data_IF_172506825531
#
_entry.id   IF_172506825531
#
_cell.length_a   1.000
_cell.length_b   1.000
_cell.length_c   1.000
_cell.angle_alpha   90.00
_cell.angle_beta   90.00
_cell.angle_gamma   90.00
#
_symmetry.space_group_name_H-M   'P 1'
#
loop_
_entity.id
_entity.type
_entity.pdbx_description
1 polymer ?
#
# COMPACT_ATOMS: atom_id res chain seq x y z
N UNK A 1 5.51 0.09 -8.06
CA UNK A 1 5.77 -1.46 -7.22
C UNK A 1 4.11 -1.97 -7.16
N UNK A 2 3.92 -3.17 -7.88
CA UNK A 2 2.70 -3.71 -7.47
C UNK A 2 3.02 -4.92 -6.61
N UNK A 3 2.40 -5.37 -5.90
CA UNK A 3 2.33 -6.56 -4.84
C UNK A 3 0.89 -7.03 -5.45
N UNK A 4 0.79 -8.35 -5.60
CA UNK A 4 -0.56 -9.37 -5.59
C UNK A 4 -0.59 -10.07 -4.08
N UNK A 5 -1.79 -9.45 -3.73
CA UNK A 5 -1.93 -9.83 -2.52
C UNK A 5 -3.86 -9.86 -1.61
N UNK A 6 -4.25 -10.52 -0.92
CA UNK A 6 -5.20 -10.14 -0.66
C UNK A 6 -5.60 -9.28 0.65
N UNK A 7 -5.93 -7.86 0.05
CA UNK A 7 -5.99 -6.60 0.96
C UNK A 7 -7.79 -6.78 1.60
N UNK A 8 -7.32 -6.03 2.96
CA UNK A 8 -9.05 -5.97 3.74
C UNK A 8 -9.06 -4.36 3.97
N UNK A 9 -9.74 -3.80 3.79
CA UNK A 9 -9.98 -2.31 4.62
C UNK A 9 -10.83 -2.50 5.42
N UNK A 10 -10.81 -2.14 6.75
CA UNK A 10 -11.35 -2.17 8.11
C UNK A 10 -10.95 -0.56 8.17
N UNK A 11 -12.37 0.23 8.15
CA UNK A 11 -12.31 1.38 8.42
C UNK A 11 -12.74 1.09 9.94
N UNK A 12 -11.99 1.39 10.99
CA UNK A 12 -12.17 1.51 12.58
C UNK A 12 -13.45 2.46 13.08
N UNK A 13 -14.50 1.96 13.26
CA UNK A 13 -15.22 2.47 13.99
C UNK A 13 -16.80 2.99 12.64
N UNK A 14 -16.48 2.14 11.17
CA UNK A 14 -17.64 1.79 10.26
C UNK A 14 -17.49 0.45 10.49
N UNK A 15 -18.86 -0.09 10.33
CA UNK A 15 -19.62 -1.53 10.35
C UNK A 15 -19.09 -2.32 8.88
N UNK A 16 -18.68 -2.04 7.63
CA UNK A 16 -18.20 -2.33 6.95
C UNK A 16 -16.56 -2.40 6.39
N UNK A 17 -16.49 -3.68 6.41
CA UNK A 17 -14.89 -3.69 5.97
C UNK A 17 -14.90 -4.19 4.48
N UNK A 18 -14.52 -3.43 3.45
CA UNK A 18 -14.14 -4.24 1.86
C UNK A 18 -12.97 -4.81 1.81
N UNK A 19 -13.35 -6.13 1.32
CA UNK A 19 -12.06 -6.84 0.75
C UNK A 19 -12.17 -6.44 -0.22
N UNK A 20 -10.93 -6.28 -0.69
CA UNK A 20 -10.39 -6.39 -2.43
C UNK A 20 -9.27 -7.35 -2.11
N UNK A 21 -9.20 -8.19 -3.32
CA UNK A 21 -8.06 -9.53 -3.59
C UNK A 21 -7.55 -8.75 -4.79
N UNK A 22 -7.26 -8.33 -4.90
CA UNK A 22 -6.94 -7.10 -6.01
C UNK A 22 -5.02 -6.97 -6.00
N UNK A 23 -4.79 -7.05 -4.68
CA UNK A 23 -3.38 -6.53 -4.30
C UNK A 23 -3.62 -5.04 -4.01
N UNK A 24 -2.43 -4.29 -3.71
CA UNK A 24 -1.51 -3.01 -2.92
C UNK A 24 -0.74 -2.72 -4.37
N UNK A 25 -0.78 -1.55 -4.61
CA UNK A 25 -0.05 -0.57 -4.93
C UNK A 25 1.44 0.51 -4.72
N UNK A 26 2.21 0.28 -4.81
CA UNK A 26 2.96 1.73 -4.35
C UNK A 26 3.25 2.44 -6.14
N UNK A 27 2.66 3.93 -5.86
CA UNK A 27 3.23 4.88 -7.04
C UNK A 27 3.43 6.29 -7.23
N UNK A 28 3.74 6.99 -7.67
CA UNK A 28 3.84 8.75 -7.13
C UNK A 28 2.85 9.11 -8.00
N UNK A 29 2.29 10.07 -7.03
CA UNK A 29 0.91 11.23 -8.10
C UNK A 29 1.84 12.06 -8.61
N UNK A 30 1.25 12.66 -9.53
CA UNK A 30 1.39 14.52 -9.86
C UNK A 30 2.02 15.21 -9.04
N UNK A 31 2.14 15.18 -7.69
CA UNK A 31 2.69 15.93 -6.58
C UNK A 31 4.16 15.38 -6.55
N UNK A 32 4.20 14.13 -7.03
CA UNK A 32 5.51 13.77 -6.29
C UNK A 32 5.29 12.95 -5.11
N UNK A 33 4.20 12.87 -4.81
CA UNK A 33 3.95 11.84 -3.05
C UNK A 33 3.39 10.49 -3.87
N UNK A 34 4.21 9.68 -2.98
CA UNK A 34 4.21 8.39 -2.72
C UNK A 34 2.40 7.91 -2.39
N UNK A 35 2.15 7.42 -3.27
CA UNK A 35 0.51 6.85 -3.07
C UNK A 35 0.88 5.39 -2.76
N UNK A 36 -0.19 4.54 -1.65
CA UNK A 36 -1.08 3.69 -1.76
C UNK A 36 -2.19 3.39 -2.34
N UNK A 37 -2.32 2.54 -3.48
CA UNK A 37 -3.61 1.89 -4.16
C UNK A 37 -4.14 0.83 -3.20
N UNK A 38 -5.26 0.71 -3.09
CA UNK A 38 -5.61 -0.99 -2.88
C UNK A 38 -6.43 -0.91 -4.37
N UNK A 39 -5.95 -2.49 -4.75
CA UNK A 39 -6.19 -2.49 -6.69
C UNK A 39 -4.79 -2.00 -7.25
N UNK A 40 -4.79 -2.73 -8.73
CA UNK A 40 -3.69 -2.12 -9.42
C UNK A 40 -4.37 -0.46 -9.94
N UNK A 41 -3.31 -0.31 -9.75
CA UNK A 41 -3.56 1.82 -10.58
C UNK A 41 -3.78 1.66 -11.83
N UNK A 42 -4.68 2.53 -12.19
CA UNK A 42 -5.83 2.85 -13.29
C UNK A 42 -7.00 2.30 -13.59
N UNK A 43 -7.53 1.11 -12.27
CA UNK A 43 -8.41 0.72 -12.44
C UNK A 43 -9.43 1.46 -12.04
N UNK A 44 -10.92 1.72 -12.36
CA UNK A 44 -12.31 2.08 -11.64
C UNK A 44 -12.44 1.47 -10.42
N UNK A 45 -12.67 2.22 -9.43
CA UNK A 45 -12.89 1.89 -7.99
C UNK A 45 -11.51 1.72 -6.65
N UNK A 46 -10.31 2.07 -7.20
CA UNK A 46 -9.16 2.21 -6.63
C UNK A 46 -9.15 3.04 -5.51
N UNK A 47 -9.23 3.03 -4.24
CA UNK A 47 -9.11 3.60 -3.24
C UNK A 47 -7.18 4.07 -3.38
N UNK A 48 -6.94 4.98 -3.45
CA UNK A 48 -5.48 5.58 -2.73
C UNK A 48 -5.23 6.24 -1.59
N UNK A 49 -4.06 6.24 -1.03
CA UNK A 49 -3.89 7.14 0.57
C UNK A 49 -2.86 8.00 0.36
N UNK A 50 -2.07 9.04 0.05
CA UNK A 50 -0.80 9.63 0.11
C UNK A 50 -0.15 9.28 1.60
N UNK A 51 0.70 8.91 1.36
CA UNK A 51 1.11 8.14 2.57
C UNK A 51 2.01 8.63 3.15
N UNK A 52 2.62 10.00 2.91
CA UNK A 52 3.73 11.17 3.77
C UNK A 52 2.89 11.62 4.62
N UNK A 53 0.68 11.68 4.25
CA UNK A 53 -0.12 12.07 5.16
C UNK A 53 -0.31 11.41 6.07
N UNK A 54 -0.70 9.87 5.64
CA UNK A 54 -1.96 9.03 6.23
C UNK A 54 -0.55 8.08 6.69
N UNK A 55 0.25 7.68 6.56
CA UNK A 55 1.05 6.55 6.89
C UNK A 55 1.25 6.45 8.60
N UNK A 56 0.88 5.61 9.62
CA UNK A 56 0.39 6.24 11.08
C UNK A 56 1.36 5.20 11.67
N UNK A 57 1.14 4.21 11.51
CA UNK A 57 1.61 2.54 12.01
C UNK A 57 1.78 1.35 11.29
N UNK A 58 2.47 0.84 11.50
CA UNK A 58 3.25 -0.36 10.48
C UNK A 58 3.02 -1.59 11.57
N UNK A 59 2.54 -2.90 11.52
CA UNK A 59 2.44 -3.97 12.35
C UNK A 59 3.18 -5.46 11.51
N UNK A 60 4.53 -5.86 11.55
CA UNK A 60 4.67 -6.71 10.92
C UNK A 60 5.49 -8.00 11.29
N UNK A 61 4.80 -8.41 12.20
CA UNK A 61 4.89 -9.73 12.86
C UNK A 61 4.76 -10.90 12.43
N UNK A 62 3.75 -10.86 11.25
CA UNK A 62 3.76 -12.27 10.25
C UNK A 62 3.94 -11.90 8.74
N UNK A 63 5.46 -11.29 8.43
CA UNK A 63 5.41 -11.17 7.29
C UNK A 63 6.20 -12.21 6.39
N UNK A 64 7.07 -13.05 7.37
CA UNK A 64 7.20 -14.69 6.33
C UNK A 64 5.69 -15.46 6.36
N UNK A 65 4.65 -15.28 7.14
CA UNK A 65 3.48 -16.05 6.52
C UNK A 65 2.31 -14.95 5.05
N UNK A 66 2.95 -13.67 4.41
CA UNK A 66 2.68 -12.75 3.89
C UNK A 66 1.97 -12.51 4.28
N UNK A 67 2.07 -11.58 5.57
CA UNK A 67 1.58 -10.94 6.41
C UNK A 67 1.59 -9.71 7.10
N UNK A 68 0.87 -8.61 6.96
CA UNK A 68 0.84 -7.61 7.52
C UNK A 68 -0.33 -6.72 8.00
N UNK A 69 -0.24 -5.57 8.65
CA UNK A 69 -1.51 -4.67 8.96
C UNK A 69 -0.13 -3.62 8.78
N UNK A 70 -1.39 -2.58 8.00
CA UNK A 70 -1.07 -1.20 7.72
C UNK A 70 -2.03 0.03 8.61
N UNK A 71 -1.91 0.49 9.43
CA UNK A 71 -2.54 1.64 10.24
C UNK A 71 -2.55 3.28 9.27
N UNK A 72 -3.76 3.65 8.96
CA UNK A 72 -3.89 5.10 8.49
C UNK A 72 -4.95 5.98 8.36
N UNK A 73 -3.88 6.99 9.23
CA UNK A 73 -4.95 8.39 9.53
C UNK A 73 -5.44 9.08 8.08
N UNK A 74 -6.63 9.33 8.70
CA UNK A 74 -7.37 9.84 7.71
C UNK A 74 -7.76 11.77 7.76
N UNK A 75 -8.27 12.34 6.87
CA UNK A 75 -8.17 13.51 7.30
C UNK A 75 -9.73 13.70 8.48
N UNK A 76 -9.70 14.39 9.54
CA UNK A 76 -10.58 14.33 9.92
C UNK A 76 -10.43 13.38 11.61
N UNK A 77 -9.14 12.52 11.40
CA UNK A 77 -8.61 11.93 12.56
C UNK A 77 -8.88 10.96 12.92
N UNK A 78 -10.35 9.92 11.64
CA UNK A 78 -10.42 8.75 12.15
C UNK A 78 -9.25 7.68 11.42
N UNK A 79 -8.98 6.73 11.74
CA UNK A 79 -7.74 5.47 11.42
C UNK A 79 -9.10 4.45 10.28
N UNK A 80 -8.03 3.94 9.58
CA UNK A 80 -8.47 2.64 8.88
C UNK A 80 -7.09 1.85 8.75
N UNK A 81 -7.16 0.47 8.87
CA UNK A 81 -6.49 -0.69 9.07
C UNK A 81 -6.06 -1.10 7.17
N UNK A 82 -5.49 -1.45 7.02
CA UNK A 82 -5.45 -2.46 5.69
C UNK A 82 -4.59 -3.80 6.16
N UNK A 83 -5.02 -4.68 6.29
CA UNK A 83 -5.08 -5.78 6.49
C UNK A 83 -4.52 -6.48 4.95
N UNK A 84 -2.99 -7.12 4.74
CA UNK A 84 -2.37 -7.87 4.02
C UNK A 84 -2.32 -9.19 4.39
N UNK A 85 -2.70 -9.52 2.83
CA UNK A 85 -2.34 -11.64 3.39
C UNK A 85 -1.92 -12.52 2.23
N UNK A 86 -1.69 -13.61 2.50
CA UNK A 86 -1.00 -14.06 1.12
C UNK A 86 -0.51 -13.23 0.23
N UNK A 87 0.26 -11.91 0.65
CA UNK A 87 1.76 -11.71 0.05
C UNK A 87 2.66 -12.59 -0.70
N UNK A 88 3.66 -12.60 -1.16
CA UNK A 88 5.34 -13.09 -1.27
C UNK A 88 5.94 -12.62 -0.74
N UNK A 89 6.48 -13.13 0.55
CA UNK A 89 7.39 -12.30 2.38
C UNK A 89 8.50 -11.30 1.26
N UNK A 90 9.04 -12.10 0.12
CA UNK A 90 9.78 -10.91 -0.62
C UNK A 90 9.57 -9.63 -0.87
N UNK A 91 8.76 -9.83 -1.79
CA UNK A 91 7.95 -8.88 -1.90
C UNK A 91 7.41 -7.81 -0.78
N UNK A 92 6.78 -7.84 0.00
CA UNK A 92 6.29 -7.65 1.18
C UNK A 92 7.16 -7.36 2.06
N UNK A 93 8.55 -7.76 2.50
CA UNK A 93 9.45 -7.34 3.13
C UNK A 93 10.18 -5.58 2.14
N UNK A 94 10.17 -5.81 0.83
CA UNK A 94 10.32 -4.62 0.14
C UNK A 94 9.75 -3.61 0.21
N UNK A 95 8.58 -4.12 0.22
CA UNK A 95 7.21 -3.10 0.33
C UNK A 95 7.70 -2.19 1.31
N UNK A 96 7.39 -3.05 2.74
CA UNK A 96 7.15 -2.70 4.44
C UNK A 96 8.58 -1.77 4.47
N UNK A 97 9.85 -2.16 3.95
CA UNK A 97 10.88 -1.46 3.51
C UNK A 97 10.86 0.16 3.43
N UNK A 98 10.06 0.43 2.24
CA UNK A 98 9.88 1.64 1.87
C UNK A 98 8.91 2.23 2.66
N UNK A 99 7.55 1.45 3.38
CA UNK A 99 6.70 2.25 4.12
C UNK A 99 7.57 2.39 5.32
N UNK A 100 8.08 2.07 6.13
CA UNK A 100 9.53 2.38 6.68
C UNK A 100 10.33 3.50 6.85
N UNK A 101 10.93 3.84 5.08
CA UNK A 101 11.07 5.05 5.07
C UNK A 101 10.77 5.94 5.40
N UNK A 102 9.48 6.06 4.65
CA UNK A 102 8.36 6.75 4.80
C UNK A 102 7.97 7.25 5.88
N UNK A 103 7.84 6.62 6.75
CA UNK A 103 7.56 6.34 8.37
C UNK A 103 8.55 7.38 8.85
N UNK A 104 9.15 7.45 8.53
CA UNK A 104 10.90 7.86 9.24
C UNK A 104 10.95 9.03 8.60
N UNK A 105 11.21 9.79 7.90
CA UNK A 105 11.44 10.54 6.69
C UNK A 105 10.51 10.69 5.54
N UNK A 106 9.24 11.28 6.11
CA UNK A 106 8.05 11.96 4.91
C UNK A 106 8.84 12.46 3.94
N UNK A 107 9.53 13.60 4.37
CA UNK A 107 9.96 15.03 3.89
C UNK A 107 11.01 14.44 2.62
N UNK A 108 11.74 13.43 2.53
CA UNK A 108 12.61 12.96 1.90
C UNK A 108 12.00 11.47 0.77
N UNK A 109 10.74 11.41 1.02
CA UNK A 109 10.07 10.40 -0.10
C UNK A 109 10.47 10.51 -1.71
N UNK A 110 10.62 11.61 -1.99
CA UNK A 110 10.86 12.14 -3.28
C UNK A 110 12.34 11.32 -4.07
N UNK A 111 13.35 10.90 -2.75
CA UNK A 111 14.35 10.22 -3.28
C UNK A 111 13.92 8.55 -3.58
N UNK A 112 12.85 8.16 -3.15
CA UNK A 112 12.88 6.62 -2.78
C UNK A 112 12.37 6.30 -3.97
N UNK A 113 13.32 5.34 -4.78
CA UNK A 113 13.13 4.46 -5.74
C UNK A 113 11.92 3.19 -5.42
N UNK A 114 11.01 3.61 -6.43
CA UNK A 114 9.37 2.53 -6.09
C UNK A 114 9.90 1.23 -7.58
N UNK A 115 11.07 1.50 -8.04
CA UNK A 115 11.08 0.56 -9.25
C UNK A 115 10.04 0.63 -10.02
N UNK A 116 10.40 1.15 -11.40
CA UNK A 116 9.50 0.92 -12.78
C UNK A 116 9.92 -0.53 -12.75
N UNK A 117 8.64 -1.34 -12.15
CA UNK A 117 8.17 -2.34 -13.47
C UNK A 117 7.38 -1.69 -13.69
N UNK A 118 7.87 -0.95 -15.17
CA UNK A 118 7.20 -1.12 -16.59
C UNK A 118 6.18 -2.20 -17.09
N UNK A 119 5.06 -2.16 -17.44
CA UNK A 119 4.07 -3.60 -17.85
C UNK A 119 5.44 -3.81 -18.94
N UNK A 120 6.62 -4.20 -19.42
CA UNK A 120 6.21 -5.28 -20.46
C UNK A 120 6.12 -6.68 -20.29
N UNK A 121 5.46 -7.36 -20.86
CA UNK A 121 4.36 -8.47 -20.94
C UNK A 121 2.79 -7.87 -20.75
N UNK A 122 2.60 -7.55 -21.56
CA UNK A 122 1.06 -8.12 -21.89
C UNK A 122 0.34 -7.83 -23.57
N UNK A 123 1.20 -7.49 -24.29
CA UNK A 123 0.67 -7.55 -25.55
C UNK A 123 1.56 -8.46 -26.55
N UNK A 124 1.30 -10.13 -26.20
CA UNK A 124 1.58 -11.36 -27.30
C UNK A 124 -0.02 -11.91 -27.30
N UNK A 125 -0.30 -11.98 -28.54
CA UNK A 125 -1.50 -13.00 -28.96
C UNK A 125 -2.94 -11.89 -29.33
#
# INVERSE_FOLDING_TARGET
MYIKCNTNVNYLFQKTTRASTQGISLYRNQQSQICLAIGKEGKKGVTSFKLEESLSKIYSDYVSDGKCTIELKLAGGSCTNILISKANPDELLNFLSILNIIMITPERSFEIDLGNQSNEEEEEE
#
